data_IF_435162824203
#
_entry.id   IF_435162824203
#
_cell.length_a   1.000
_cell.length_b   1.000
_cell.length_c   1.000
_cell.angle_alpha   90.00
_cell.angle_beta   90.00
_cell.angle_gamma   90.00
#
_symmetry.space_group_name_H-M   'P 1'
#
loop_
_entity.id
_entity.type
_entity.pdbx_description
1 polymer ?
#
# COMPACT_ATOMS: atom_id res chain seq x y z
N UNK A 1 17.94 -10.19 -13.90
CA UNK A 1 17.87 -9.53 -12.29
C UNK A 1 18.67 -9.41 -11.76
N UNK A 2 19.80 -8.43 -11.60
CA UNK A 2 20.66 -8.67 -10.96
C UNK A 2 20.57 -8.45 -9.19
N UNK A 3 20.28 -9.70 -8.51
CA UNK A 3 20.81 -9.36 -6.85
C UNK A 3 22.22 -9.63 -6.45
N UNK A 4 22.67 -7.93 -6.43
CA UNK A 4 24.12 -7.98 -5.47
C UNK A 4 23.79 -8.91 -4.26
N UNK A 5 24.19 -9.88 -3.84
CA UNK A 5 24.72 -9.85 -2.78
C UNK A 5 26.16 -9.63 -2.62
N UNK A 6 26.60 -8.67 -1.39
CA UNK A 6 28.26 -8.46 -0.94
C UNK A 6 27.90 -9.31 0.40
N UNK A 7 29.56 -9.54 0.19
CA UNK A 7 30.11 -9.33 1.38
C UNK A 7 29.73 -11.50 1.81
N UNK A 8 30.79 -12.32 1.65
CA UNK A 8 31.58 -13.10 2.36
C UNK A 8 32.18 -14.04 1.95
N UNK A 9 33.64 -13.27 2.31
CA UNK A 9 34.85 -14.28 1.64
C UNK A 9 36.03 -13.80 2.33
N UNK A 10 36.54 -14.13 3.20
CA UNK A 10 37.80 -14.14 3.97
C UNK A 10 38.45 -15.93 3.58
N UNK A 11 39.31 -15.80 2.82
CA UNK A 11 40.63 -17.07 3.08
C UNK A 11 41.24 -16.78 3.84
N UNK A 12 41.48 -17.19 4.85
CA UNK A 12 42.69 -17.52 5.63
C UNK A 12 43.29 -18.10 5.39
N UNK A 13 44.98 -17.90 4.91
CA UNK A 13 46.09 -18.42 4.63
C UNK A 13 47.31 -18.24 5.38
N UNK A 14 47.81 -19.56 5.73
CA UNK A 14 49.16 -19.50 6.68
C UNK A 14 50.09 -19.14 6.40
N UNK A 15 51.06 -18.84 7.35
CA UNK A 15 51.81 -18.52 7.73
C UNK A 15 53.78 -18.86 6.59
N UNK A 16 54.32 -17.90 6.47
CA UNK A 16 55.80 -18.41 6.59
C UNK A 16 56.63 -17.14 6.59
N UNK A 17 57.77 -16.83 7.43
CA UNK A 17 58.68 -15.75 6.91
C UNK A 17 59.24 -14.40 8.24
N UNK A 18 60.48 -15.38 8.79
CA UNK A 18 61.08 -14.46 9.34
C UNK A 18 61.80 -13.19 8.94
N UNK A 19 61.38 -11.74 8.99
CA UNK A 19 62.09 -10.82 8.98
C UNK A 19 62.01 -9.84 10.00
N UNK A 20 63.41 -10.08 10.58
CA UNK A 20 63.83 -8.66 11.95
C UNK A 20 63.71 -7.16 11.03
N UNK A 21 63.22 -5.97 11.09
CA UNK A 21 63.81 -4.98 11.08
C UNK A 21 62.80 -3.85 11.79
N UNK A 22 63.28 -3.01 12.99
CA UNK A 22 62.70 -1.80 13.94
C UNK A 22 62.28 -0.94 12.63
N UNK A 23 61.32 -0.76 12.64
CA UNK A 23 60.50 0.60 12.13
C UNK A 23 59.56 0.55 12.27
N UNK A 24 58.95 0.48 13.42
CA UNK A 24 57.35 0.69 14.17
C UNK A 24 56.81 1.85 13.62
N UNK A 25 56.43 2.03 12.37
CA UNK A 25 55.57 2.80 11.71
C UNK A 25 54.41 3.19 12.81
N UNK A 26 54.29 4.62 13.34
CA UNK A 26 53.39 4.88 14.07
C UNK A 26 51.89 5.22 13.29
N UNK A 27 51.03 4.21 13.48
CA UNK A 27 49.71 3.80 13.17
C UNK A 27 48.96 5.36 13.73
N UNK A 28 49.49 6.90 13.08
CA UNK A 28 48.56 7.90 13.20
C UNK A 28 47.03 7.41 13.19
N UNK A 29 46.44 7.27 14.70
CA UNK A 29 44.81 7.32 14.50
C UNK A 29 44.42 8.51 13.78
N UNK A 30 43.79 7.97 12.40
CA UNK A 30 42.72 8.85 11.91
C UNK A 30 42.02 10.00 13.38
N UNK A 31 41.38 10.65 12.65
CA UNK A 31 40.86 11.52 14.15
C UNK A 31 39.60 10.57 13.41
N UNK A 32 38.82 10.11 14.68
CA UNK A 32 37.43 9.94 14.90
C UNK A 32 36.13 10.62 14.77
N UNK A 33 36.21 11.63 13.33
CA UNK A 33 35.06 12.48 13.14
C UNK A 33 33.81 12.11 13.15
N UNK A 34 33.62 12.32 14.88
CA UNK A 34 32.54 11.70 15.95
C UNK A 34 31.83 12.66 15.14
N UNK A 35 30.78 13.14 14.02
CA UNK A 35 29.90 13.73 13.69
C UNK A 35 28.63 12.41 13.53
N UNK A 36 27.87 11.87 14.78
CA UNK A 36 26.73 11.44 15.27
C UNK A 36 25.97 12.43 14.55
N UNK A 37 25.59 12.93 13.36
CA UNK A 37 24.29 13.63 13.42
C UNK A 37 23.26 12.82 13.31
N UNK A 38 22.49 12.75 14.40
CA UNK A 38 21.39 11.91 14.47
C UNK A 38 20.31 12.69 13.42
N UNK A 39 20.16 11.61 12.67
CA UNK A 39 19.40 11.25 11.71
C UNK A 39 17.73 11.53 12.25
N UNK A 40 16.96 12.37 12.17
CA UNK A 40 15.68 12.33 12.67
C UNK A 40 14.98 10.92 12.21
N UNK A 41 15.26 10.00 12.30
CA UNK A 41 14.30 8.81 11.88
C UNK A 41 13.18 8.65 11.80
N UNK A 42 12.22 9.72 12.46
CA UNK A 42 10.90 9.47 12.23
C UNK A 42 10.70 10.40 11.09
N UNK A 43 11.24 11.77 11.31
CA UNK A 43 11.34 12.88 9.79
C UNK A 43 11.38 12.33 8.40
N UNK A 44 12.65 11.57 8.63
CA UNK A 44 13.03 10.58 7.62
C UNK A 44 11.82 9.83 6.67
N UNK A 45 11.28 8.66 7.72
CA UNK A 45 10.28 7.65 7.18
C UNK A 45 8.73 8.89 6.90
N UNK A 46 8.19 9.96 7.81
CA UNK A 46 7.22 10.56 7.73
C UNK A 46 7.28 11.27 6.09
N UNK A 47 8.61 11.77 5.96
CA UNK A 47 8.87 12.52 4.39
C UNK A 47 9.05 11.83 3.50
N UNK A 48 9.00 10.19 3.57
CA UNK A 48 9.40 9.31 2.22
C UNK A 48 8.32 9.15 2.47
N UNK A 49 7.51 8.57 3.28
CA UNK A 49 5.61 8.54 3.34
C UNK A 49 4.84 9.62 2.16
N UNK A 50 4.93 10.67 2.63
CA UNK A 50 4.50 11.93 2.14
C UNK A 50 4.84 12.02 0.62
N UNK A 51 6.30 11.14 0.56
CA UNK A 51 6.54 11.63 -1.69
C UNK A 51 6.08 10.49 -2.08
N UNK A 52 5.34 9.41 -0.91
CA UNK A 52 4.64 8.70 -1.92
C UNK A 52 3.17 8.99 -1.87
N UNK A 53 2.71 8.86 -1.05
CA UNK A 53 1.82 9.28 -0.43
C UNK A 53 1.10 10.36 -1.35
N UNK A 54 2.11 12.01 -1.55
CA UNK A 54 1.33 12.64 -2.29
C UNK A 54 0.72 12.93 -3.64
N UNK A 55 1.89 12.53 -4.64
CA UNK A 55 0.84 12.50 -5.88
C UNK A 55 -0.04 11.64 -5.87
N UNK A 56 -0.64 10.62 -5.16
CA UNK A 56 -1.64 9.68 -5.54
C UNK A 56 -2.99 10.35 -4.77
N UNK A 57 -2.52 10.74 -3.17
CA UNK A 57 -3.90 11.05 -2.69
C UNK A 57 -4.31 12.92 -3.23
N UNK A 58 -3.35 13.52 -3.34
CA UNK A 58 -3.75 14.56 -4.09
C UNK A 58 -4.28 15.05 -5.45
N UNK A 59 -3.99 14.11 -6.50
CA UNK A 59 -4.54 14.17 -8.02
C UNK A 59 -6.04 13.40 -7.17
N UNK A 60 -6.16 12.15 -6.66
CA UNK A 60 -7.24 11.38 -6.36
C UNK A 60 -8.04 12.50 -5.57
N UNK A 61 -7.95 13.54 -4.94
CA UNK A 61 -8.71 14.38 -3.82
C UNK A 61 -9.46 15.03 -5.19
N UNK A 62 -8.74 15.78 -6.35
CA UNK A 62 -9.37 16.82 -7.16
C UNK A 62 -9.75 16.08 -8.23
N UNK A 63 -9.99 14.49 -8.17
CA UNK A 63 -10.45 13.96 -9.69
C UNK A 63 -9.37 14.48 -10.72
N UNK A 64 -8.40 13.89 -10.80
CA UNK A 64 -7.32 14.10 -11.46
C UNK A 64 -6.20 12.57 -11.58
N UNK A 65 -6.37 11.69 -10.79
CA UNK A 65 -5.29 10.44 -10.47
C UNK A 65 -5.37 10.02 -12.15
N UNK A 66 -6.44 9.71 -12.85
CA UNK A 66 -6.33 9.07 -13.81
C UNK A 66 -5.79 9.73 -14.89
N UNK A 67 -5.93 11.15 -15.04
CA UNK A 67 -5.24 12.23 -16.06
C UNK A 67 -3.94 12.52 -15.71
N UNK A 68 -3.25 12.27 -14.56
CA UNK A 68 -1.84 12.45 -14.10
C UNK A 68 -1.20 11.57 -13.59
N UNK A 69 -1.66 10.01 -13.46
CA UNK A 69 -0.45 8.95 -13.77
C UNK A 69 -1.13 8.02 -14.42
N UNK A 70 -0.04 8.05 -15.47
CA UNK A 70 0.04 7.18 -16.58
C UNK A 70 0.50 6.14 -16.15
N UNK A 71 -0.56 5.40 -17.04
CA UNK A 71 -0.23 3.40 -16.74
C UNK A 71 1.34 3.15 -17.46
N UNK A 72 1.96 2.69 -16.55
CA UNK A 72 3.44 1.83 -17.31
C UNK A 72 3.00 0.49 -17.07
N UNK A 73 3.50 -0.43 -18.02
CA UNK A 73 3.37 -1.71 -18.56
C UNK A 73 4.54 -2.10 -18.58
N UNK A 74 5.42 -3.12 -18.39
CA UNK A 74 5.89 -4.04 -19.21
C UNK A 74 5.33 -4.45 -20.66
N UNK A 75 6.43 -3.96 -21.83
CA UNK A 75 5.45 -4.35 -22.79
C UNK A 75 5.48 -5.69 -22.91
N UNK A 76 6.09 -6.82 -22.54
CA UNK A 76 6.03 -8.24 -22.66
C UNK A 76 4.74 -8.63 -21.73
N UNK A 77 4.09 -7.57 -21.28
CA UNK A 77 2.34 -8.14 -20.34
C UNK A 77 1.58 -8.37 -21.18
N UNK A 78 0.44 -9.58 -21.15
CA UNK A 78 -0.59 -9.63 -21.71
C UNK A 78 -1.72 -9.33 -21.33
N UNK A 79 -1.57 -8.77 -19.71
CA UNK A 79 -2.74 -8.24 -18.88
C UNK A 79 -2.81 -7.38 -19.21
N UNK A 80 -4.36 -6.65 -19.67
CA UNK A 80 -4.76 -5.35 -19.45
C UNK A 80 -4.68 -4.70 -18.26
N UNK A 81 -3.47 -3.95 -18.08
CA UNK A 81 -3.40 -3.47 -16.71
C UNK A 81 -4.48 -1.78 -16.39
N UNK A 82 -5.25 -1.47 -17.26
CA UNK A 82 -5.81 -0.01 -17.15
C UNK A 82 -6.79 -0.38 -16.56
N UNK A 83 -7.33 -1.06 -16.28
CA UNK A 83 -8.55 -1.22 -15.10
C UNK A 83 -7.92 -1.63 -13.78
N UNK A 84 -7.15 -1.85 -13.24
CA UNK A 84 -6.56 -2.31 -11.75
C UNK A 84 -5.91 -0.79 -11.46
N UNK A 85 -4.93 -0.09 -11.92
CA UNK A 85 -4.02 0.31 -11.70
C UNK A 85 -4.14 1.53 -10.68
N UNK A 86 -5.14 2.09 -11.10
CA UNK A 86 -5.68 3.31 -9.84
C UNK A 86 -6.09 2.87 -8.99
N UNK A 87 -6.81 1.47 -8.67
CA UNK A 87 -7.63 1.14 -7.35
C UNK A 87 -6.13 0.51 -6.89
N UNK A 88 -4.92 -0.01 -7.57
CA UNK A 88 -4.27 -0.68 -6.68
C UNK A 88 -3.09 0.01 -5.99
N UNK A 89 -2.55 1.79 -6.68
CA UNK A 89 -2.02 2.76 -5.98
C UNK A 89 -2.74 2.76 -4.66
N UNK A 90 -4.24 3.43 -5.46
CA UNK A 90 -4.61 4.07 -4.15
C UNK A 90 -4.83 3.30 -2.77
N UNK A 91 -5.64 1.97 -2.96
CA UNK A 91 -6.01 1.19 -1.71
C UNK A 91 -5.01 0.68 -1.30
N UNK A 92 -3.74 0.24 -1.83
CA UNK A 92 -1.97 -0.10 -1.00
C UNK A 92 -2.17 1.06 -0.63
N UNK A 93 -1.83 2.19 -0.97
CA UNK A 93 -1.18 3.57 -0.39
C UNK A 93 -1.74 3.93 0.60
N UNK A 94 -3.47 3.66 0.99
CA UNK A 94 -4.69 3.94 2.04
C UNK A 94 -4.19 2.87 3.00
N UNK A 95 -3.91 1.69 2.85
CA UNK A 95 -3.26 0.43 3.58
C UNK A 95 -2.55 0.59 4.71
N UNK A 96 -1.07 0.90 3.62
CA UNK A 96 -0.14 1.48 4.33
C UNK A 96 -0.18 2.79 5.55
N UNK A 97 -0.40 3.61 5.32
CA UNK A 97 -0.83 4.51 5.34
C UNK A 97 -2.06 5.14 6.75
N UNK A 98 -2.72 3.94 6.58
CA UNK A 98 -3.92 4.28 7.93
C UNK A 98 -3.71 4.06 9.26
N UNK A 99 -2.93 3.85 9.88
CA UNK A 99 -2.80 3.73 11.10
C UNK A 99 -1.75 5.41 11.54
N UNK A 100 -1.02 5.65 10.73
CA UNK A 100 -0.57 6.90 10.66
C UNK A 100 -1.57 7.86 10.29
N UNK A 101 -2.37 7.65 10.05
CA UNK A 101 -3.39 8.28 9.80
C UNK A 101 -4.43 8.55 10.81
N UNK A 102 -4.51 7.01 11.39
CA UNK A 102 -6.04 6.72 12.43
C UNK A 102 -5.60 7.79 14.02
N UNK A 103 -3.98 7.72 14.15
CA UNK A 103 -3.45 8.85 15.48
C UNK A 103 -4.29 10.30 15.62
N UNK A 104 -4.90 10.83 14.10
CA UNK A 104 -5.85 11.76 13.82
C UNK A 104 -4.71 12.80 14.49
N UNK A 105 -5.26 14.27 14.18
CA UNK A 105 -4.20 15.61 13.97
C UNK A 105 -3.97 16.06 15.63
N UNK A 106 -2.96 16.95 15.45
CA UNK A 106 -2.19 17.61 16.92
C UNK A 106 -1.96 18.15 16.94
N UNK A 107 -1.22 19.30 17.58
CA UNK A 107 -0.07 20.42 17.39
C UNK A 107 1.07 20.17 17.01
N UNK A 108 1.55 19.14 16.63
CA UNK A 108 2.90 18.77 16.17
C UNK A 108 2.92 19.45 14.60
N UNK A 109 4.05 19.65 14.66
CA UNK A 109 4.01 19.59 13.19
C UNK A 109 3.36 18.31 12.05
N UNK A 110 4.12 17.29 12.26
CA UNK A 110 3.33 16.19 12.00
C UNK A 110 1.90 15.88 12.05
N UNK A 111 1.40 16.34 13.31
CA UNK A 111 -0.14 16.15 13.17
C UNK A 111 -0.89 17.60 12.58
N UNK A 112 -0.27 18.01 12.16
CA UNK A 112 -0.99 19.11 10.81
C UNK A 112 -0.98 18.43 9.71
N UNK A 113 0.16 18.39 9.65
CA UNK A 113 0.46 17.66 8.27
C UNK A 113 -0.33 16.19 8.00
N UNK A 114 -1.08 15.34 9.26
CA UNK A 114 -1.08 14.50 9.06
C UNK A 114 -2.98 15.02 8.70
N UNK A 115 -3.50 16.55 9.57
CA UNK A 115 -4.71 16.88 9.11
C UNK A 115 -5.03 16.94 7.80
N UNK A 116 -4.05 17.31 6.93
CA UNK A 116 -3.81 17.73 5.63
C UNK A 116 -4.20 16.10 5.07
N UNK A 117 -3.78 15.63 5.42
CA UNK A 117 -3.75 13.62 4.74
C UNK A 117 -5.11 13.17 4.87
N UNK A 118 -5.46 13.07 5.84
CA UNK A 118 -6.93 13.12 6.13
C UNK A 118 -8.26 12.89 5.80
N UNK A 119 -7.67 14.75 5.17
CA UNK A 119 -8.58 15.28 4.30
C UNK A 119 -8.52 15.03 2.87
N UNK A 120 -7.18 15.03 2.38
CA UNK A 120 -7.14 14.42 1.08
C UNK A 120 -7.73 12.77 1.23
N UNK A 121 -7.29 12.13 1.70
CA UNK A 121 -7.92 10.30 1.95
C UNK A 121 -9.55 10.74 1.78
N UNK A 122 -9.75 11.28 2.65
CA UNK A 122 -11.63 11.25 2.77
C UNK A 122 -12.04 11.74 1.33
N UNK A 123 -11.45 12.84 0.92
CA UNK A 123 -11.72 13.18 -0.80
C UNK A 123 -11.67 12.42 -1.49
N UNK A 124 -10.24 11.59 -1.35
CA UNK A 124 -10.10 10.80 -2.14
C UNK A 124 -10.89 8.91 -2.33
N UNK A 125 -11.50 8.85 -1.18
CA UNK A 125 -12.13 7.83 -1.07
C UNK A 125 -13.54 8.60 -1.97
N UNK A 126 -14.04 9.55 -1.91
CA UNK A 126 -15.52 10.23 -2.17
C UNK A 126 -15.36 10.13 -3.63
N UNK A 127 -13.98 10.40 -4.37
CA UNK A 127 -13.74 10.36 -5.34
C UNK A 127 -13.32 8.80 -6.43
N UNK A 128 -12.98 8.31 -5.51
CA UNK A 128 -13.15 6.76 -5.84
C UNK A 128 -14.24 6.07 -5.97
N UNK A 129 -15.25 6.46 -5.19
CA UNK A 129 -16.50 5.75 -5.12
C UNK A 129 -17.60 6.09 -5.78
N UNK A 130 -17.49 7.25 -6.04
CA UNK A 130 -18.96 8.25 -6.45
C UNK A 130 -18.94 7.39 -8.07
N UNK A 131 -19.84 7.07 -8.86
CA UNK A 131 -20.22 6.38 -10.20
C UNK A 131 -20.32 7.55 -11.11
N UNK A 132 -20.58 8.83 -10.84
CA UNK A 132 -19.95 9.91 -11.92
C UNK A 132 -18.82 11.05 -11.45
N UNK A 133 -18.09 10.56 -10.81
CA UNK A 133 -16.88 10.93 -10.68
C UNK A 133 -15.43 10.82 -11.77
N UNK A 134 -14.86 11.51 -12.29
CA UNK A 134 -14.22 11.01 -13.20
C UNK A 134 -12.84 9.82 -12.94
N UNK A 135 -12.54 10.17 -11.55
CA UNK A 135 -11.90 9.16 -11.28
C UNK A 135 -12.38 8.12 -10.03
N UNK A 136 -13.50 7.38 -11.11
CA UNK A 136 -14.48 5.91 -10.30
C UNK A 136 -13.79 5.22 -10.35
N UNK A 137 -13.20 4.40 -9.34
CA UNK A 137 -12.35 3.06 -9.33
C UNK A 137 -12.83 1.34 -10.22
N UNK A 138 -12.56 1.00 -10.60
CA UNK A 138 -13.42 -0.39 -10.78
C UNK A 138 -12.87 -1.01 -9.83
N UNK A 139 -14.40 -2.05 -9.10
CA UNK A 139 -14.22 -2.37 -8.18
C UNK A 139 -14.94 -4.04 -8.46
N UNK A 140 -15.06 -3.96 -9.33
CA UNK A 140 -16.21 -5.29 -10.30
C UNK A 140 -14.86 -6.25 -11.10
N UNK A 141 -15.50 -7.56 -11.82
CA UNK A 141 -14.64 -8.26 -12.33
C UNK A 141 -15.01 -9.99 -12.89
N UNK A 142 -14.55 -10.06 -13.56
CA UNK A 142 -14.57 -11.56 -13.89
C UNK A 142 -14.44 -12.33 -12.84
N UNK A 143 -13.73 -14.01 -13.18
CA UNK A 143 -12.63 -14.67 -12.63
C UNK A 143 -11.29 -14.35 -12.29
N UNK A 144 -10.79 -14.29 -11.30
CA UNK A 144 -9.72 -13.41 -10.82
C UNK A 144 -9.03 -12.41 -11.35
N UNK A 145 -9.68 -11.48 -10.87
CA UNK A 145 -10.01 -10.00 -11.64
C UNK A 145 -8.97 -9.32 -10.14
N UNK A 146 -8.27 -8.51 -10.68
CA UNK A 146 -7.30 -8.00 -9.54
C UNK A 146 -7.81 -6.56 -9.31
N UNK A 147 -9.24 -6.48 -9.23
CA UNK A 147 -10.13 -5.71 -8.92
C UNK A 147 -10.49 -6.33 -7.47
N UNK A 148 -10.44 -7.24 -6.59
CA UNK A 148 -11.02 -7.78 -5.78
C UNK A 148 -9.53 -7.84 -4.76
N UNK A 149 -8.73 -7.92 -4.94
CA UNK A 149 -7.42 -7.66 -3.72
C UNK A 149 -7.18 -5.88 -3.45
N UNK A 150 -7.28 -5.27 -4.73
CA UNK A 150 -7.25 -4.20 -4.63
C UNK A 150 -8.11 -3.44 -3.62
N UNK A 151 -9.48 -3.88 -3.97
CA UNK A 151 -10.64 -3.97 -2.88
C UNK A 151 -10.73 -4.24 -1.30
N UNK A 152 -10.09 -5.16 -1.47
CA UNK A 152 -9.45 -5.44 0.09
C UNK A 152 -8.44 -4.90 0.47
N UNK A 153 -7.28 -4.19 0.11
CA UNK A 153 -6.03 -3.49 0.98
C UNK A 153 -7.27 -2.10 1.25
N UNK A 154 -7.69 -1.53 0.18
CA UNK A 154 -9.09 -0.28 0.44
C UNK A 154 -9.76 -0.92 1.73
N UNK A 155 -10.51 -1.74 1.80
CA UNK A 155 -11.14 -2.04 2.73
C UNK A 155 -10.24 -2.06 4.40
N UNK A 156 -9.12 -2.91 4.47
CA UNK A 156 -8.13 -3.04 5.22
C UNK A 156 -7.65 -1.48 5.53
N UNK A 157 -7.55 -0.28 4.92
CA UNK A 157 -7.34 0.92 5.12
C UNK A 157 -8.54 1.44 6.01
N UNK A 158 -9.74 1.30 5.78
CA UNK A 158 -10.98 1.51 6.77
C UNK A 158 -10.83 0.87 7.81
N UNK A 159 -10.85 -0.09 7.63
CA UNK A 159 -10.76 -1.04 8.98
C UNK A 159 -9.47 -0.75 9.98
N UNK A 160 -8.50 -0.31 9.62
CA UNK A 160 -7.60 0.34 10.58
C UNK A 160 -7.54 1.71 11.25
N UNK A 161 -8.51 2.58 10.19
CA UNK A 161 -8.33 4.07 10.62
C UNK A 161 -10.08 4.16 10.37
N UNK A 162 -11.02 3.89 11.47
CA UNK A 162 -12.27 4.11 11.24
C UNK A 162 -12.32 5.34 11.71
N UNK A 163 -12.03 5.84 12.89
CA UNK A 163 -12.01 7.30 13.84
C UNK A 163 -12.10 8.40 12.17
N UNK A 164 -10.95 8.02 11.27
CA UNK A 164 -10.53 8.94 10.54
C UNK A 164 -10.92 8.74 9.06
N UNK A 165 -10.81 8.11 8.47
CA UNK A 165 -11.17 7.46 7.40
C UNK A 165 -12.80 6.74 7.04
N UNK A 166 -13.46 6.25 7.77
CA UNK A 166 -14.76 5.93 8.05
C UNK A 166 -16.08 6.35 8.75
N UNK A 167 -16.21 6.92 9.78
CA UNK A 167 -16.53 7.49 10.84
C UNK A 167 -17.12 8.84 10.26
N UNK A 168 -16.22 9.63 9.88
CA UNK A 168 -16.53 11.24 9.75
C UNK A 168 -16.95 11.38 8.04
N UNK A 169 -17.11 9.93 7.40
CA UNK A 169 -17.97 10.35 6.00
C UNK A 169 -19.14 10.35 6.17
N UNK A 170 -19.64 10.75 4.97
CA UNK A 170 -21.07 11.55 4.63
C UNK A 170 -21.69 9.98 4.52
N UNK A 171 -23.29 9.81 4.62
CA UNK A 171 -24.00 8.69 4.51
C UNK A 171 -24.17 8.19 3.14
N UNK A 172 -24.11 9.62 2.32
CA UNK A 172 -24.08 9.54 0.36
C UNK A 172 -22.47 8.93 0.65
N UNK A 173 -21.18 8.71 0.97
CA UNK A 173 -20.11 8.32 0.43
C UNK A 173 -20.33 7.12 1.12
N UNK A 174 -20.29 6.77 2.29
CA UNK A 174 -20.31 5.38 2.80
C UNK A 174 -21.21 4.43 2.25
N UNK A 175 -22.33 5.35 1.58
CA UNK A 175 -23.47 4.22 0.64
C UNK A 175 -22.46 3.85 -0.86
N UNK A 176 -22.03 4.62 -0.95
CA UNK A 176 -20.97 4.61 -2.12
C UNK A 176 -19.45 3.49 -2.63
N UNK A 177 -19.03 3.48 -0.76
CA UNK A 177 -17.93 2.60 -0.66
C UNK A 177 -18.56 1.04 -0.66
N UNK A 178 -19.77 1.21 0.36
CA UNK A 178 -20.66 -0.13 0.16
C UNK A 178 -21.03 -0.74 -1.04
N UNK A 179 -21.55 0.33 -1.85
CA UNK A 179 -21.78 -0.27 -3.02
C UNK A 179 -21.32 -0.92 -3.99
N UNK A 180 -19.71 -0.27 -4.01
CA UNK A 180 -18.40 -0.73 -4.40
C UNK A 180 -17.72 -1.96 -4.04
N UNK A 181 -17.48 -1.76 -2.68
CA UNK A 181 -17.06 -3.23 -2.10
C UNK A 181 -18.40 -4.32 -2.38
N UNK A 182 -19.55 -4.33 -2.72
CA UNK A 182 -20.50 -5.28 -2.64
C UNK A 182 -19.92 -6.07 -4.28
N UNK A 183 -20.29 -4.89 -4.87
CA UNK A 183 -19.82 -5.31 -6.35
C UNK A 183 -19.00 -6.19 -6.87
N UNK A 184 -17.95 -6.54 -5.75
CA UNK A 184 -16.75 -7.03 -6.02
C UNK A 184 -17.24 -8.36 -5.73
N UNK A 185 -18.67 -8.91 -4.79
CA UNK A 185 -18.96 -10.42 -5.35
C UNK A 185 -18.50 -10.76 -5.90
N UNK A 186 -19.39 -10.29 -7.71
CA UNK A 186 -19.00 -10.91 -8.73
C UNK A 186 -17.40 -11.43 -9.29
N UNK A 187 -16.85 -10.97 -8.70
CA UNK A 187 -15.33 -11.79 -8.85
C UNK A 187 -15.46 -13.23 -7.93
N UNK A 188 -14.72 -14.17 -8.60
CA UNK A 188 -14.55 -15.77 -8.65
C UNK A 188 -13.09 -15.39 -7.73
N UNK A 189 -13.03 -15.60 -6.88
CA UNK A 189 -11.50 -15.88 -5.91
C UNK A 189 -10.65 -17.09 -6.96
N UNK A 190 -9.43 -17.69 -6.82
CA UNK A 190 -9.04 -18.57 -6.69
C UNK A 190 -9.19 -18.95 -5.34
N UNK A 191 -9.07 -20.72 -5.40
CA UNK A 191 -8.71 -21.43 -4.16
C UNK A 191 -7.41 -21.68 -3.86
N UNK A 192 -7.21 -20.15 -3.18
CA UNK A 192 -5.53 -20.09 -2.56
C UNK A 192 -5.77 -18.62 -1.34
N UNK A 193 -4.86 -17.82 -1.39
CA UNK A 193 -4.78 -16.57 -0.61
C UNK A 193 -5.73 -15.64 -1.06
N UNK A 194 -6.39 -15.73 -2.34
CA UNK A 194 -7.38 -15.05 -2.58
C UNK A 194 -8.96 -14.89 -2.07
N UNK A 195 -9.03 -16.47 -1.32
CA UNK A 195 -9.82 -16.03 -0.02
C UNK A 195 -9.67 -15.52 0.95
N UNK A 196 -8.50 -15.10 1.34
CA UNK A 196 -8.26 -14.06 2.19
C UNK A 196 -8.79 -12.44 1.89
N UNK A 197 -8.36 -11.87 0.48
CA UNK A 197 -9.21 -10.93 -0.38
C UNK A 197 -10.33 -10.48 -0.09
N UNK A 198 -11.21 -11.76 -0.78
CA UNK A 198 -12.37 -11.72 -0.47
C UNK A 198 -13.10 -11.45 1.12
N UNK A 199 -11.95 -12.17 2.33
CA UNK A 199 -12.69 -11.92 3.56
C UNK A 199 -12.58 -11.10 4.41
N UNK A 200 -11.32 -10.18 3.99
CA UNK A 200 -10.83 -8.95 4.22
C UNK A 200 -12.30 -7.74 4.06
N UNK A 201 -12.51 -7.79 2.51
CA UNK A 201 -14.04 -7.26 1.74
C UNK A 201 -15.19 -7.30 2.54
N UNK A 202 -15.62 -8.85 3.16
CA UNK A 202 -16.41 -8.62 3.64
C UNK A 202 -16.53 -8.46 5.23
N UNK A 203 -15.53 -8.76 5.92
CA UNK A 203 -14.71 -8.64 7.12
C UNK A 203 -15.11 -6.88 7.71
N UNK A 204 -14.73 -5.89 6.43
CA UNK A 204 -14.94 -4.65 6.47
C UNK A 204 -16.94 -4.13 6.56
N UNK A 205 -17.87 -5.16 5.36
CA UNK A 205 -18.90 -4.86 5.41
C UNK A 205 -19.91 -5.83 6.52
N UNK A 206 -19.43 -6.47 6.98
CA UNK A 206 -19.95 -6.48 8.33
C UNK A 206 -19.99 -6.15 9.55
N UNK A 207 -18.37 -5.55 9.63
CA UNK A 207 -18.18 -4.32 10.55
C UNK A 207 -18.84 -3.36 10.54
N UNK A 208 -19.50 -2.42 9.78
CA UNK A 208 -19.76 -1.37 9.47
C UNK A 208 -21.54 -1.77 9.44
N UNK A 209 -21.84 -2.90 9.67
CA UNK A 209 -23.87 -3.14 10.12
C UNK A 209 -23.95 -3.77 8.22
N UNK A 210 -23.35 -4.23 7.64
CA UNK A 210 -23.79 -4.83 5.92
C UNK A 210 -24.05 -6.18 6.33
N UNK A 211 -24.58 -7.04 5.67
CA UNK A 211 -24.86 -8.73 5.62
C UNK A 211 -23.71 -9.21 4.64
N UNK A 212 -22.94 -10.16 5.47
CA UNK A 212 -22.00 -10.75 5.07
C UNK A 212 -22.34 -11.74 4.26
N UNK A 213 -21.49 -11.88 2.91
CA UNK A 213 -21.33 -13.04 1.95
C UNK A 213 -20.82 -14.11 2.45
N UNK A 214 -21.10 -14.83 3.14
CA UNK A 214 -20.55 -16.31 4.23
C UNK A 214 -20.49 -17.63 3.03
N UNK A 215 -21.47 -17.06 1.98
CA UNK A 215 -21.19 -18.23 0.90
C UNK A 215 -21.18 -18.02 -0.44
N UNK A 216 -20.10 -16.53 -0.47
CA UNK A 216 -19.27 -16.47 -1.20
C UNK A 216 -19.74 -16.40 -3.15
N UNK A 217 -21.43 -15.83 -3.08
CA UNK A 217 -22.01 -17.21 -4.18
C UNK A 217 -21.72 -16.77 -5.53
N UNK A 218 -19.98 -17.02 -5.86
CA UNK A 218 -19.48 -17.58 -6.90
C UNK A 218 -18.84 -18.32 -6.64
N UNK A 219 -18.67 -19.20 -5.51
CA UNK A 219 -17.92 -20.44 -4.69
C UNK A 219 -18.87 -21.50 -5.72
N UNK A 220 -18.51 -21.46 -6.93
CA UNK A 220 -18.47 -23.21 -8.00
C UNK A 220 -17.17 -23.19 -8.19
N UNK A 221 -16.10 -22.74 -7.54
CA UNK A 221 -14.68 -23.00 -8.09
C UNK A 221 -14.47 -25.05 -7.97
N UNK A 222 -14.78 -25.25 -9.03
CA UNK A 222 -14.44 -26.73 -8.64
C UNK A 222 -12.90 -27.32 -8.51
N UNK A 223 -12.43 -28.29 -7.88
CA UNK A 223 -11.35 -28.55 -7.29
C UNK A 223 -10.09 -28.74 -8.35
N UNK A 224 -10.16 -28.73 -9.31
CA UNK A 224 -9.62 -28.72 -10.89
C UNK A 224 -8.86 -26.95 -11.01
N UNK A 225 -9.11 -26.05 -10.15
CA UNK A 225 -8.61 -24.86 -10.95
C UNK A 225 -7.07 -24.26 -10.53
N UNK A 226 -6.62 -24.84 -9.77
CA UNK A 226 -5.30 -24.79 -9.11
C UNK A 226 -4.38 -24.34 -9.61
N UNK A 227 -4.67 -24.97 -11.12
CA UNK A 227 -2.93 -25.43 -12.04
C UNK A 227 -3.19 -24.34 -13.33
N UNK A 228 -2.38 -22.82 -12.76
CA UNK A 228 -2.99 -22.11 -14.48
C UNK A 228 -1.54 -20.76 -14.01
#
# INVERSE_FOLDING_TARGET
MFRRKFLAFVPATLATGLLTSKNLFTLQEEPKNNSNKSYDNRAYWVSTMVKIAYPVLSNLSEGKLKQNMPIEVNPSNKLDRSKPTHLEAFGRLLAGIAPWLELGPDNSEEGRLRAEYIAMARKSIAMATDPNAPDFMNFTGGKYDQALVDTAFFAHGLLRAPKQLWEPLTPEIKKNVIAAFKSSRKITPGYNNWLLFMAMVEAFLVEVGEDGDADGGAIEATPGDADG
#
